data_IF_766323237422
#
_entry.id   IF_766323237422
#
_cell.length_a   1.000
_cell.length_b   1.000
_cell.length_c   1.000
_cell.angle_alpha   90.00
_cell.angle_beta   90.00
_cell.angle_gamma   90.00
#
_symmetry.space_group_name_H-M   'P 1'
#
loop_
_entity.id
_entity.type
_entity.pdbx_description
1 polymer ?
#
# COMPACT_ATOMS: atom_id res chain seq x y z
N UNK A 1 -7.60 -10.49 -4.45
CA UNK A 1 -6.88 -9.19 -3.84
C UNK A 1 -5.57 -9.01 -3.01
N UNK A 2 -4.52 -8.78 -3.54
CA UNK A 2 -3.34 -7.99 -2.43
C UNK A 2 -2.89 -7.09 -2.60
N UNK A 3 -2.27 -6.19 -1.86
CA UNK A 3 -2.13 -5.04 -1.44
C UNK A 3 -0.22 -4.84 -1.78
N UNK A 4 0.21 -4.09 -2.75
CA UNK A 4 1.38 -3.70 -3.17
C UNK A 4 2.01 -2.13 -2.92
N UNK A 5 2.78 -2.57 -2.19
CA UNK A 5 3.39 -1.37 -1.56
C UNK A 5 4.72 -0.91 -2.23
N UNK A 6 5.00 0.51 -3.11
CA UNK A 6 5.86 0.38 -3.74
C UNK A 6 6.47 2.16 -3.42
N UNK A 7 7.73 1.58 -3.31
CA UNK A 7 8.45 3.14 -3.16
C UNK A 7 8.75 4.15 -4.19
N UNK A 8 8.15 5.07 -4.08
CA UNK A 8 8.90 6.30 -5.51
C UNK A 8 10.00 6.83 -4.85
N UNK A 9 10.80 6.77 -5.66
CA UNK A 9 12.41 7.35 -5.57
C UNK A 9 12.97 8.87 -5.21
N UNK A 10 11.34 9.58 -5.46
CA UNK A 10 12.03 10.94 -5.27
C UNK A 10 11.68 11.45 -4.24
N UNK A 11 10.80 11.08 -2.88
CA UNK A 11 11.22 11.51 -1.40
C UNK A 11 10.27 10.76 -0.33
N UNK A 12 11.22 9.03 -0.69
CA UNK A 12 9.94 8.15 0.49
C UNK A 12 8.84 8.11 0.63
N UNK A 13 8.05 8.49 -0.76
CA UNK A 13 6.63 8.18 -0.82
C UNK A 13 6.39 6.90 -1.10
N UNK A 14 5.65 6.00 -0.34
CA UNK A 14 5.14 4.94 -0.54
C UNK A 14 3.88 4.76 -1.01
N UNK A 15 3.34 3.95 -1.56
CA UNK A 15 1.89 4.24 -2.51
C UNK A 15 1.39 2.28 -2.66
N UNK A 16 0.50 2.84 -1.56
CA UNK A 16 -0.58 0.92 -1.80
C UNK A 16 -1.33 1.12 -2.88
N UNK A 17 -0.84 0.03 -3.45
CA UNK A 17 -1.95 -0.54 -4.45
C UNK A 17 -2.67 -1.49 -3.97
N UNK A 18 -4.07 -1.39 -4.33
CA UNK A 18 -4.70 -2.76 -4.79
C UNK A 18 -4.64 -3.32 -5.90
N UNK A 19 -4.11 -4.36 -5.80
CA UNK A 19 -4.15 -5.40 -6.81
C UNK A 19 -5.05 -6.67 -6.89
N UNK A 20 -5.85 -6.19 -8.33
CA UNK A 20 -6.94 -7.15 -8.32
C UNK A 20 -6.59 -8.69 -8.93
N UNK A 21 -7.41 -9.63 -9.07
CA UNK A 21 -7.47 -10.69 -9.13
C UNK A 21 -7.08 -11.00 -11.14
N UNK A 22 -6.94 -10.12 -11.65
CA UNK A 22 -6.86 -9.40 -13.47
C UNK A 22 -5.60 -8.71 -13.14
N UNK A 23 -4.72 -8.63 -11.88
CA UNK A 23 -3.51 -7.66 -12.39
C UNK A 23 -3.59 -6.18 -12.35
N UNK A 24 -5.13 -5.45 -12.38
CA UNK A 24 -5.04 -4.45 -12.14
C UNK A 24 -4.80 -3.53 -10.94
N UNK A 25 -4.44 -2.25 -10.79
CA UNK A 25 -3.50 -2.23 -10.12
C UNK A 25 -4.45 -0.43 -9.88
N UNK A 26 -4.95 -0.71 -8.70
CA UNK A 26 -5.95 0.68 -8.23
C UNK A 26 -5.18 1.35 -6.86
N UNK A 27 -4.61 2.76 -6.87
CA UNK A 27 -4.11 3.11 -5.82
C UNK A 27 -4.88 3.37 -4.41
N UNK A 28 -4.39 2.50 -2.91
CA UNK A 28 -5.60 3.25 -2.18
C UNK A 28 -5.17 3.80 -1.53
N UNK A 29 -3.63 4.21 -0.95
CA UNK A 29 -3.23 5.05 -0.19
C UNK A 29 -1.87 5.20 -0.68
N UNK A 30 -1.37 6.27 -0.08
CA UNK A 30 -0.30 7.10 -0.42
C UNK A 30 0.25 7.44 1.08
N UNK A 31 1.41 7.80 1.03
CA UNK A 31 1.96 8.28 2.22
C UNK A 31 3.53 8.94 2.04
N UNK A 32 4.05 9.80 3.04
CA UNK A 32 5.04 10.09 2.79
C UNK A 32 5.62 10.26 4.18
N UNK A 33 5.46 9.51 5.16
CA UNK A 33 5.71 9.53 6.68
C UNK A 33 6.54 8.08 6.64
N UNK A 34 6.46 7.52 5.63
CA UNK A 34 7.47 6.32 5.65
C UNK A 34 6.13 5.01 6.06
N UNK A 35 7.17 3.71 6.37
CA UNK A 35 6.27 2.60 5.98
C UNK A 35 5.47 2.32 7.40
N UNK A 36 5.62 2.54 8.33
CA UNK A 36 4.67 2.54 9.61
C UNK A 36 3.34 3.22 9.34
N UNK A 37 3.42 4.60 8.81
CA UNK A 37 2.75 5.62 9.05
C UNK A 37 1.08 4.47 7.74
N UNK A 38 2.19 4.09 6.71
CA UNK A 38 1.05 3.58 6.05
C UNK A 38 0.37 2.14 6.76
N UNK A 39 0.95 1.41 7.36
CA UNK A 39 0.97 -0.33 8.24
C UNK A 39 -0.59 0.38 8.98
N UNK A 40 -0.37 1.67 9.56
CA UNK A 40 -1.40 2.32 10.36
C UNK A 40 -2.91 2.35 9.72
N UNK A 41 -2.08 3.30 8.54
CA UNK A 41 -3.79 3.72 7.67
C UNK A 41 -4.42 2.11 7.04
N UNK A 42 -3.34 1.58 6.56
CA UNK A 42 -4.05 -0.11 6.06
C UNK A 42 -4.84 -0.78 7.44
N UNK A 43 -4.44 -0.70 8.48
CA UNK A 43 -4.98 -1.34 9.93
C UNK A 43 -6.14 -0.28 9.97
N UNK A 44 -5.85 0.77 9.67
CA UNK A 44 -7.43 1.58 9.79
C UNK A 44 -8.66 1.72 9.75
N UNK A 45 -8.14 1.34 8.16
CA UNK A 45 -9.03 0.87 7.13
C UNK A 45 -9.49 -0.33 7.05
N UNK A 46 -9.23 -1.72 8.09
CA UNK A 46 -9.40 -2.67 7.92
C UNK A 46 -9.10 -3.50 6.94
N UNK A 47 -7.96 -3.01 6.24
CA UNK A 47 -7.47 -3.65 5.54
C UNK A 47 -6.19 -4.68 5.41
N UNK A 48 -6.16 -4.81 7.06
CA UNK A 48 -5.08 -5.75 7.30
C UNK A 48 -5.08 -7.02 7.60
N UNK A 49 -6.18 -7.67 6.81
CA UNK A 49 -7.21 -9.12 6.39
C UNK A 49 -6.40 -9.07 5.01
N UNK A 50 -6.06 -7.85 3.85
CA UNK A 50 -5.51 -8.20 2.75
C UNK A 50 -3.72 -8.72 2.87
N UNK A 51 -3.17 -9.71 2.04
CA UNK A 51 -2.49 -9.50 2.27
C UNK A 51 -1.36 -8.58 1.63
N UNK A 52 -0.38 -7.79 2.89
CA UNK A 52 0.19 -6.66 2.58
C UNK A 52 1.62 -7.34 1.75
N UNK A 53 2.56 -6.81 1.11
CA UNK A 53 3.38 -7.05 0.51
C UNK A 53 4.08 -5.80 -0.05
N UNK A 54 5.28 -5.87 0.80
CA UNK A 54 6.64 -4.94 0.41
C UNK A 54 7.35 -4.94 -0.62
N UNK A 55 7.39 -4.32 -1.65
CA UNK A 55 8.44 -4.75 -2.77
C UNK A 55 9.40 -3.72 -3.40
#
# INVERSE_FOLDING_TARGET
MKIEVYETGSKMKLIAYLVDANGEKTELLRTENGRDDLLNQIDDKNLSHLNVRFN
#
